data_IF_762063401840
#
_entry.id   IF_762063401840
#
_cell.length_a   1.000
_cell.length_b   1.000
_cell.length_c   1.000
_cell.angle_alpha   90.00
_cell.angle_beta   90.00
_cell.angle_gamma   90.00
#
_symmetry.space_group_name_H-M   'P 1'
#
loop_
_entity.id
_entity.type
_entity.pdbx_description
1 polymer ?
#
# COMPACT_ATOMS: atom_id res chain seq x y z
N UNK A 1 -15.80 -7.78 -7.80
CA UNK A 1 -15.54 -6.87 -7.74
C UNK A 1 -14.32 -6.09 -8.78
N UNK A 2 -14.18 -4.75 -8.76
CA UNK A 2 -13.72 -4.54 -9.78
C UNK A 2 -12.37 -3.50 -9.30
N UNK A 3 -12.58 -2.33 -8.51
CA UNK A 3 -12.07 -1.90 -8.16
C UNK A 3 -10.62 -2.31 -7.39
N UNK A 4 -9.21 -1.39 -7.95
CA UNK A 4 -7.96 -2.14 -6.95
C UNK A 4 -7.08 -0.89 -7.02
N UNK A 5 -6.53 -1.20 -6.13
CA UNK A 5 -5.42 -0.37 -5.51
C UNK A 5 -4.36 -0.85 -5.91
N UNK A 6 -3.09 -0.75 -6.50
CA UNK A 6 -2.14 -1.12 -6.96
C UNK A 6 -1.03 -0.71 -6.38
N UNK A 7 -0.07 -1.89 -5.86
CA UNK A 7 1.55 -1.52 -4.76
C UNK A 7 1.88 -2.81 -5.29
N UNK A 8 3.44 -2.47 -4.95
CA UNK A 8 4.44 -3.48 -4.93
C UNK A 8 4.17 -4.60 -4.73
N UNK A 9 4.16 -5.50 -5.64
CA UNK A 9 4.00 -7.04 -5.10
C UNK A 9 4.42 -7.75 -3.65
N UNK A 10 5.56 -7.47 -3.71
CA UNK A 10 6.19 -7.35 -2.06
C UNK A 10 5.43 -6.70 -1.26
N UNK A 11 5.14 -5.63 -1.23
CA UNK A 11 4.21 -4.74 -0.14
C UNK A 11 2.77 -5.72 -0.18
N UNK A 12 2.77 -5.94 -1.14
CA UNK A 12 1.34 -6.86 -1.43
C UNK A 12 1.25 -8.35 -0.58
N UNK A 13 2.03 -8.60 -0.68
CA UNK A 13 2.36 -10.20 -0.15
C UNK A 13 2.59 -9.73 1.79
N UNK A 14 3.34 -8.57 2.01
CA UNK A 14 3.22 -7.88 3.40
C UNK A 14 2.33 -7.93 4.02
N UNK A 15 1.60 -7.40 3.41
CA UNK A 15 0.12 -7.40 3.79
C UNK A 15 -0.53 -8.04 3.73
N UNK A 16 -0.60 -9.10 2.76
CA UNK A 16 -1.33 -10.59 2.72
C UNK A 16 -0.89 -11.48 4.00
N UNK A 17 0.33 -11.38 4.58
CA UNK A 17 1.35 -11.93 5.69
C UNK A 17 0.88 -11.44 6.81
N UNK A 18 0.48 -10.20 6.85
CA UNK A 18 -0.10 -9.54 8.35
C UNK A 18 1.26 -8.56 8.99
N UNK A 19 2.29 -9.09 8.33
CA UNK A 19 3.50 -7.96 8.52
C UNK A 19 3.40 -6.72 8.57
N UNK A 20 2.62 -5.97 8.06
CA UNK A 20 2.18 -4.58 8.03
C UNK A 20 0.67 -4.48 7.85
N UNK A 21 0.40 -3.40 8.02
CA UNK A 21 -0.69 -2.96 7.63
C UNK A 21 -0.92 -1.73 7.08
N UNK A 22 0.41 -1.03 6.86
CA UNK A 22 0.19 0.72 6.54
C UNK A 22 1.07 0.40 5.08
N UNK A 23 0.16 1.61 4.54
CA UNK A 23 0.99 1.50 2.93
C UNK A 23 1.03 3.79 3.35
N UNK A 24 2.43 4.24 2.35
CA UNK A 24 3.06 4.94 2.05
C UNK A 24 2.39 5.88 1.04
N UNK A 25 1.63 6.57 0.80
CA UNK A 25 1.22 6.75 -0.19
C UNK A 25 1.51 8.45 -0.50
N UNK A 26 2.32 9.19 -1.51
CA UNK A 26 2.48 10.44 -2.31
C UNK A 26 1.19 10.94 -3.13
N UNK A 27 0.94 11.87 -3.57
CA UNK A 27 0.00 12.31 -4.03
C UNK A 27 0.63 11.96 -5.51
N UNK A 28 0.49 11.05 -6.44
CA UNK A 28 0.32 10.44 -7.72
C UNK A 28 0.54 11.89 -8.91
N UNK A 29 1.35 11.73 -10.25
CA UNK A 29 1.31 12.56 -11.16
C UNK A 29 0.40 12.88 -11.75
N UNK A 30 -0.49 11.51 -11.57
CA UNK A 30 -1.86 11.99 -12.51
C UNK A 30 -3.20 12.12 -11.38
N UNK A 31 -3.27 12.25 -9.90
CA UNK A 31 -4.41 12.13 -9.08
C UNK A 31 -4.59 13.92 -8.83
N UNK A 32 -5.65 14.03 -9.89
CA UNK A 32 -6.52 15.47 -9.16
C UNK A 32 -6.28 16.56 -8.44
N UNK A 33 -6.00 17.25 -8.89
CA UNK A 33 -5.01 18.33 -7.31
C UNK A 33 -3.74 18.15 -6.66
N UNK A 34 -3.32 17.13 -7.59
CA UNK A 34 -2.33 16.66 -6.67
C UNK A 34 -2.13 16.49 -4.75
N UNK A 35 -3.12 16.10 -4.56
CA UNK A 35 -3.45 15.30 -3.66
C UNK A 35 -4.04 13.85 -3.45
N UNK A 36 -3.10 13.07 -2.59
CA UNK A 36 -3.97 11.60 -2.74
C UNK A 36 -5.13 11.98 -2.25
N UNK A 37 -6.36 11.05 -3.11
CA UNK A 37 -7.44 10.69 -2.80
C UNK A 37 -8.12 9.46 -2.64
N UNK A 38 -8.59 8.64 -1.93
CA UNK A 38 -9.30 7.93 -1.43
C UNK A 38 -10.75 6.79 -2.22
N UNK A 39 -10.94 7.15 -3.36
CA UNK A 39 -12.27 6.89 -4.02
C UNK A 39 -12.92 6.11 -3.70
N UNK A 40 -12.06 4.56 -3.42
CA UNK A 40 -13.04 3.42 -2.98
C UNK A 40 -12.62 3.20 -1.39
N UNK A 41 -12.99 2.37 -0.23
CA UNK A 41 -13.26 2.43 1.06
C UNK A 41 -12.43 0.92 1.02
N UNK A 42 -12.92 0.35 0.16
CA UNK A 42 -12.78 -1.54 -0.26
C UNK A 42 -12.35 -1.50 -1.77
N UNK A 43 -11.21 -2.56 -1.70
CA UNK A 43 -10.77 -2.54 -2.71
C UNK A 43 -9.98 -4.11 -3.08
N UNK A 44 -9.75 -4.67 -3.87
CA UNK A 44 -8.89 -5.49 -4.73
C UNK A 44 -7.15 -5.26 -4.37
N UNK A 45 -6.38 -5.94 -3.81
CA UNK A 45 -5.13 -5.58 -4.40
C UNK A 45 -4.67 -5.84 -5.53
N UNK A 46 -4.10 -4.96 -6.30
CA UNK A 46 -3.51 -5.45 -7.30
C UNK A 46 -1.46 -5.71 -7.13
N UNK A 47 -1.24 -6.74 -7.12
CA UNK A 47 0.33 -6.40 -7.31
C UNK A 47 1.00 -6.25 -8.58
N UNK A 48 2.01 -5.41 -8.39
CA UNK A 48 2.53 -4.52 -9.59
C UNK A 48 4.47 -5.01 -9.49
N UNK A 49 5.08 -4.79 -10.71
CA UNK A 49 6.73 -4.66 -10.34
C UNK A 49 7.22 -3.73 -10.72
N UNK A 50 5.86 -2.27 -11.47
CA UNK A 50 6.54 -1.24 -12.13
C UNK A 50 7.28 -0.16 -10.78
N UNK A 51 8.46 0.17 -11.36
CA UNK A 51 9.49 0.62 -10.35
C UNK A 51 10.58 -0.35 -9.34
N UNK A 52 9.97 -1.16 -9.31
CA UNK A 52 10.52 -2.27 -7.94
C UNK A 52 12.01 -2.12 -8.25
N UNK A 53 12.33 -1.71 -6.72
CA UNK A 53 13.49 -1.44 -6.50
C UNK A 53 14.27 -2.03 -5.06
N UNK A 54 15.21 -3.32 -4.78
CA UNK A 54 15.39 -3.84 -4.23
C UNK A 54 15.43 -3.17 -2.86
N UNK A 55 16.69 -1.94 -3.29
CA UNK A 55 17.47 -0.86 -2.68
C UNK A 55 16.81 -0.49 -1.63
N UNK A 56 14.87 -0.11 -1.79
CA UNK A 56 14.28 0.49 -1.26
C UNK A 56 13.21 -0.26 -0.13
N UNK A 57 14.16 -1.52 0.09
CA UNK A 57 13.49 -2.76 1.31
C UNK A 57 14.41 -2.39 2.17
N UNK A 58 14.19 -2.40 3.56
CA UNK A 58 14.78 -3.34 4.98
C UNK A 58 15.23 -4.34 4.09
N UNK A 59 14.54 -5.56 3.78
CA UNK A 59 15.40 -6.85 3.50
C UNK A 59 14.80 -6.89 1.67
N UNK A 60 16.07 -6.98 0.87
CA UNK A 60 15.83 -6.72 -0.13
C UNK A 60 16.30 -8.25 -1.18
N UNK A 61 14.96 -8.86 -0.70
CA UNK A 61 14.32 -10.12 -0.94
C UNK A 61 13.59 -10.50 -2.55
N UNK A 62 13.26 -9.37 -3.34
CA UNK A 62 13.39 -9.24 -4.66
C UNK A 62 14.40 -9.11 -5.48
N UNK A 63 14.20 -9.72 -6.94
CA UNK A 63 15.23 -8.81 -7.97
C UNK A 63 14.24 -7.64 -8.53
N UNK A 64 15.53 -6.96 -9.06
CA UNK A 64 15.57 -5.35 -9.93
C UNK A 64 14.52 -6.56 -10.81
N UNK A 65 13.22 -5.42 -11.77
CA UNK A 65 13.11 -5.79 -13.33
C UNK A 65 13.35 -4.58 -14.14
N UNK A 66 13.32 -4.88 -15.19
CA UNK A 66 13.23 -3.84 -16.31
C UNK A 66 12.01 -3.10 -16.06
N UNK A 67 12.02 -1.52 -16.78
CA UNK A 67 11.14 -0.42 -16.66
C UNK A 67 10.19 -1.28 -17.68
N UNK A 68 8.31 -0.96 -17.28
CA UNK A 68 7.98 -1.49 -17.60
C UNK A 68 7.26 -3.47 -17.70
N UNK A 69 8.87 -3.92 -17.67
CA UNK A 69 8.38 -5.46 -17.05
C UNK A 69 6.62 -5.76 -16.05
N UNK A 70 6.44 -7.01 -16.33
CA UNK A 70 4.95 -6.88 -16.08
C UNK A 70 4.96 -8.55 -16.50
N UNK A 71 4.33 -9.51 -15.93
CA UNK A 71 3.69 -10.50 -15.63
C UNK A 71 2.60 -10.93 -16.60
N UNK A 72 2.54 -11.67 -17.81
CA UNK A 72 1.45 -11.99 -18.72
C UNK A 72 0.04 -12.11 -18.01
N UNK A 73 -0.08 -12.71 -16.48
CA UNK A 73 -1.24 -12.75 -16.20
C UNK A 73 -0.95 -12.22 -14.47
N UNK A 74 -1.64 -11.86 -13.69
CA UNK A 74 -1.78 -11.21 -12.31
C UNK A 74 -2.54 -12.65 -11.53
N UNK A 75 -1.72 -12.67 -10.38
CA UNK A 75 -2.70 -13.32 -9.46
C UNK A 75 -3.55 -12.21 -8.42
N UNK A 76 -4.63 -12.47 -8.42
CA UNK A 76 -5.67 -11.31 -7.34
C UNK A 76 -5.47 -12.20 -6.12
N UNK A 77 -5.42 -12.29 -4.96
CA UNK A 77 -5.20 -13.10 -3.72
C UNK A 77 -5.75 -12.72 -2.83
N UNK A 78 -6.58 -11.12 -2.79
CA UNK A 78 -6.54 -10.50 -1.39
C UNK A 78 -7.79 -9.26 -2.01
N UNK A 79 -8.63 -8.98 -0.53
CA UNK A 79 -8.93 -7.43 -0.73
C UNK A 79 -8.59 -6.79 0.95
N UNK A 80 -8.57 -5.21 0.64
CA UNK A 80 -8.44 -4.40 1.87
C UNK A 80 -9.49 -3.65 2.05
N UNK A 81 -9.68 -3.58 3.36
CA UNK A 81 -10.61 -2.32 3.60
C UNK A 81 -9.87 -0.78 3.89
N UNK A 82 -9.63 -0.21 3.42
CA UNK A 82 -8.71 1.57 3.83
C UNK A 82 -9.61 1.75 5.29
N UNK A 83 -9.36 1.38 6.29
CA UNK A 83 -9.82 2.01 7.80
C UNK A 83 -9.85 3.10 7.93
N UNK A 84 -8.61 3.85 7.69
CA UNK A 84 -7.75 5.25 8.43
C UNK A 84 -7.30 5.70 7.00
N UNK A 85 -7.07 7.20 6.72
CA UNK A 85 -6.48 7.83 5.85
C UNK A 85 -6.02 8.76 6.81
N UNK A 86 -4.26 8.66 6.89
CA UNK A 86 -3.54 9.99 7.85
C UNK A 86 -2.89 11.16 7.41
N UNK A 87 -2.94 12.23 7.31
CA UNK A 87 -1.63 12.84 6.58
C UNK A 87 -0.38 12.77 7.70
N UNK A 88 0.62 13.22 7.23
CA UNK A 88 2.25 13.42 7.99
C UNK A 88 2.43 14.13 7.28
N UNK A 89 3.15 15.37 7.53
CA UNK A 89 4.24 16.21 7.25
C UNK A 89 5.99 16.22 7.84
N UNK A 90 5.70 15.85 9.23
CA UNK A 90 6.68 15.74 10.41
C UNK A 90 7.67 14.44 9.35
N UNK A 91 9.32 15.30 9.55
CA UNK A 91 9.89 13.28 8.90
C UNK A 91 10.23 12.95 10.50
N UNK A 92 10.47 13.23 11.33
CA UNK A 92 10.61 12.46 12.53
C UNK A 92 9.71 10.89 12.47
N UNK A 93 8.56 11.71 12.99
CA UNK A 93 7.18 10.92 12.85
C UNK A 93 7.08 9.96 11.68
N UNK A 94 8.14 9.96 10.70
CA UNK A 94 7.70 9.31 9.58
C UNK A 94 8.79 8.31 9.26
N UNK A 95 9.96 8.89 10.32
CA UNK A 95 10.88 7.54 10.67
C UNK A 95 10.78 7.04 11.72
N UNK A 96 9.79 7.33 12.81
CA UNK A 96 9.20 6.70 13.87
C UNK A 96 8.61 5.52 13.57
N UNK A 97 7.88 5.71 12.24
CA UNK A 97 6.94 4.48 11.47
C UNK A 97 7.91 3.28 10.66
N UNK A 98 8.53 3.52 10.91
CA UNK A 98 9.65 2.73 9.94
C UNK A 98 9.40 0.83 10.54
N UNK A 99 9.29 0.56 11.62
CA UNK A 99 9.24 -0.37 12.24
C UNK A 99 7.62 -1.36 11.68
N UNK A 100 6.96 -0.19 10.85
CA UNK A 100 5.29 -0.71 10.87
C UNK A 100 5.45 -0.99 9.44
N UNK A 101 6.65 -0.95 8.61
CA UNK A 101 6.36 -1.26 7.08
C UNK A 101 7.88 -1.48 6.90
N UNK A 102 7.42 -1.98 5.39
CA UNK A 102 8.80 -2.98 4.85
C UNK A 102 10.31 -2.39 4.42
N UNK A 103 9.50 -0.93 3.93
CA UNK A 103 10.60 0.09 3.33
C UNK A 103 11.41 0.33 4.49
N UNK A 104 13.07 0.91 3.94
CA UNK A 104 13.85 0.95 4.76
C UNK A 104 13.97 2.83 4.66
N UNK A 105 14.91 3.14 5.14
CA UNK A 105 14.86 4.54 5.87
C UNK A 105 14.73 5.98 4.17
N UNK A 106 15.80 5.33 3.19
CA UNK A 106 16.47 5.69 1.73
C UNK A 106 14.84 5.79 1.64
N UNK A 107 13.55 4.86 1.50
CA UNK A 107 12.59 5.13 0.45
C UNK A 107 11.56 6.07 1.01
N UNK A 108 11.88 5.99 2.85
CA UNK A 108 11.18 6.71 3.73
C UNK A 108 11.29 8.20 3.00
N UNK A 109 12.75 8.60 3.19
CA UNK A 109 13.38 9.95 2.89
C UNK A 109 13.37 10.57 1.10
N UNK A 110 13.20 9.61 0.57
CA UNK A 110 12.90 9.97 -1.27
C UNK A 110 11.05 10.29 -1.26
N UNK A 111 10.26 9.86 -0.69
CA UNK A 111 9.11 10.11 -0.65
C UNK A 111 9.26 11.63 0.16
N UNK A 112 9.58 11.80 1.22
CA UNK A 112 9.40 12.91 1.95
C UNK A 112 10.18 14.42 0.96
N UNK A 113 11.01 13.82 0.35
CA UNK A 113 11.77 15.07 -0.64
C UNK A 113 10.82 15.03 -2.07
N UNK A 114 10.18 14.35 -2.37
CA UNK A 114 8.91 14.11 -3.32
C UNK A 114 7.93 15.25 -3.07
N UNK A 115 7.70 16.08 -3.89
CA UNK A 115 6.78 16.88 -3.52
C UNK A 115 6.81 17.33 -2.04
N UNK A 116 7.64 18.09 -1.52
CA UNK A 116 7.77 17.82 -0.32
C UNK A 116 6.66 19.08 0.49
N UNK A 117 6.15 20.11 -0.18
CA UNK A 117 4.90 20.62 0.39
C UNK A 117 3.43 20.19 0.49
N UNK A 118 4.12 18.27 -0.05
CA UNK A 118 2.38 17.81 0.20
C UNK A 118 2.94 16.76 1.32
N UNK A 119 1.74 16.44 1.86
CA UNK A 119 1.71 15.79 3.50
C UNK A 119 2.37 14.32 2.20
N UNK A 120 2.71 13.43 3.48
CA UNK A 120 2.63 11.37 3.14
C UNK A 120 1.23 11.44 3.63
N UNK A 121 0.91 10.73 2.92
CA UNK A 121 -0.69 9.87 3.22
C UNK A 121 -0.24 8.35 3.59
N UNK A 122 -0.68 7.89 5.10
CA UNK A 122 -0.80 6.68 5.16
C UNK A 122 -2.03 6.04 5.35
N UNK A 123 -2.08 5.22 4.75
CA UNK A 123 -3.37 4.07 4.24
C UNK A 123 -3.17 2.94 5.70
N UNK A 124 -4.04 2.81 7.07
CA UNK A 124 -4.06 1.82 6.86
C UNK A 124 -5.45 0.46 6.85
N UNK A 125 -5.21 -0.41 6.39
CA UNK A 125 -5.53 -1.84 5.63
C UNK A 125 -5.81 -2.82 6.40
N UNK A 126 -7.31 -3.16 7.00
CA UNK A 126 -7.96 -4.04 7.17
C UNK A 126 -7.67 -5.65 5.92
N UNK A 127 -6.66 -6.34 5.53
CA UNK A 127 -6.40 -7.26 4.46
C UNK A 127 -7.32 -8.08 4.84
N UNK A 128 -7.91 -9.12 3.83
CA UNK A 128 -8.45 -10.56 3.95
C UNK A 128 -7.93 -10.98 2.43
N UNK A 129 -7.72 -12.27 2.70
CA UNK A 129 -7.39 -13.32 1.47
C UNK A 129 -8.59 -14.04 0.99
N UNK A 130 -8.34 -14.09 -0.59
CA UNK A 130 -9.28 -14.82 -1.29
C UNK A 130 -9.33 -15.93 -0.47
N UNK A 131 -10.80 -17.03 -0.61
CA UNK A 131 -10.56 -18.29 -0.28
C UNK A 131 -9.85 -19.27 -1.79
N UNK A 132 -9.88 -18.44 -3.08
CA UNK A 132 -9.84 -18.94 -3.77
C UNK A 132 -8.99 -17.85 -4.98
N UNK A 133 -7.95 -17.39 -4.93
CA UNK A 133 -7.00 -16.47 -5.76
C UNK A 133 -6.98 -16.70 -7.36
N UNK A 134 -7.85 -15.16 -8.35
CA UNK A 134 -7.80 -15.39 -9.62
C UNK A 134 -6.81 -15.19 -10.37
N UNK A 135 -6.20 -15.81 -11.33
CA UNK A 135 -5.48 -15.08 -11.96
C UNK A 135 -6.38 -14.11 -13.48
N UNK A 136 -6.23 -13.39 -13.46
CA UNK A 136 -6.50 -12.43 -14.61
C UNK A 136 -5.49 -12.31 -15.68
N UNK A 137 -5.80 -11.47 -16.93
CA UNK A 137 -4.99 -11.57 -18.33
C UNK A 137 -4.01 -10.04 -18.18
N UNK A 138 -3.29 -9.62 -17.72
CA UNK A 138 -2.36 -8.83 -17.49
C UNK A 138 -2.54 -7.36 -19.07
N UNK A 139 -3.66 -6.36 -18.73
CA UNK A 139 -4.01 -6.05 -19.67
C UNK A 139 -3.39 -4.16 -19.83
N UNK A 140 -2.83 -4.03 -20.99
CA UNK A 140 -2.12 -2.41 -20.58
C UNK A 140 -2.97 -1.35 -19.72
N UNK A 141 -4.49 -1.00 -19.77
CA UNK A 141 -5.09 0.03 -19.21
C UNK A 141 -4.66 -0.46 -17.59
N UNK A 142 -3.97 -1.73 -16.85
CA UNK A 142 -3.79 -2.04 -15.91
C UNK A 142 -2.16 -1.14 -15.27
N UNK A 143 -1.39 -0.52 -16.58
CA UNK A 143 -0.46 -0.27 -16.50
C UNK A 143 -0.20 1.13 -16.26
N UNK A 144 1.06 1.64 -15.92
CA UNK A 144 1.64 3.33 -15.56
C UNK A 144 1.52 3.52 -13.92
N UNK A 145 1.73 4.37 -13.79
CA UNK A 145 2.11 4.96 -12.71
C UNK A 145 0.67 5.47 -12.22
N UNK A 146 -0.55 4.87 -11.67
CA UNK A 146 -1.90 4.89 -11.12
C UNK A 146 -2.09 4.14 -10.11
N UNK A 147 -2.20 4.95 -8.90
CA UNK A 147 -2.86 4.03 -7.79
C UNK A 147 -4.14 3.30 -7.88
N UNK A 148 -4.57 4.30 -8.71
CA UNK A 148 -6.38 2.86 -9.06
C UNK A 148 -6.28 2.51 -10.11
N UNK A 149 -6.67 1.83 -10.53
CA UNK A 149 -7.21 0.75 -11.94
C UNK A 149 -8.87 -0.08 -11.37
N UNK A 150 -9.58 -0.08 -12.56
CA UNK A 150 -10.08 -0.63 -12.45
C UNK A 150 -10.07 -2.40 -13.61
N UNK A 151 -10.30 -3.51 -12.62
CA UNK A 151 -9.67 -4.94 -13.68
C UNK A 151 -11.11 -5.63 -13.24
N UNK A 152 -10.46 -6.69 -14.64
CA UNK A 152 -11.74 -7.74 -14.56
C UNK A 152 -11.95 -8.29 -13.23
N UNK A 153 -13.50 -8.50 -13.26
CA UNK A 153 -13.93 -8.85 -12.29
C UNK A 153 -13.64 -10.53 -11.50
N UNK A 154 -13.48 -10.05 -10.08
CA UNK A 154 -12.70 -10.97 -9.44
C UNK A 154 -14.13 -11.03 -8.40
N UNK A 155 -14.83 -12.57 -8.02
CA UNK A 155 -15.39 -12.96 -7.07
C UNK A 155 -14.60 -12.80 -5.74
N UNK A 156 -15.51 -11.92 -4.82
CA UNK A 156 -14.92 -11.86 -3.27
C UNK A 156 -15.99 -12.52 -2.41
N UNK A 157 -16.38 -13.39 -2.36
CA UNK A 157 -17.90 -14.24 -1.64
C UNK A 157 -16.91 -14.83 -0.44
N UNK A 158 -16.47 -15.06 -0.89
CA UNK A 158 -15.41 -15.94 0.46
C UNK A 158 -14.17 -15.61 0.50
N UNK A 159 -13.96 -14.67 1.64
CA UNK A 159 -12.68 -14.31 1.93
C UNK A 159 -12.65 -14.37 4.00
N UNK A 160 -11.13 -14.36 3.96
CA UNK A 160 -10.81 -14.71 5.65
C UNK A 160 -9.69 -13.49 5.61
N UNK A 161 -9.97 -12.57 6.97
CA UNK A 161 -8.93 -11.56 7.70
C UNK A 161 -7.91 -12.60 8.15
N UNK A 162 -6.70 -11.63 7.57
CA UNK A 162 -5.23 -11.90 7.64
C UNK A 162 -5.02 -11.55 9.25
N UNK A 163 -5.71 -10.98 9.75
CA UNK A 163 -5.64 -10.24 11.36
C UNK A 163 -6.90 -10.21 11.73
N UNK A 164 -6.82 -10.95 12.95
CA UNK A 164 -7.89 -10.90 13.92
C UNK A 164 -8.60 -9.18 14.35
N UNK A 165 -9.49 -8.80 14.73
CA UNK A 165 -9.91 -7.64 15.06
C UNK A 165 -9.10 -6.84 15.84
N UNK A 166 -8.56 -7.79 16.59
CA UNK A 166 -8.07 -7.06 18.01
C UNK A 166 -6.64 -6.96 17.56
N UNK A 167 -5.91 -7.90 16.63
CA UNK A 167 -4.89 -7.53 16.43
C UNK A 167 -4.36 -6.48 15.65
N UNK A 168 -5.23 -6.44 14.51
CA UNK A 168 -5.53 -4.77 13.72
C UNK A 168 -5.69 -3.81 14.19
N UNK A 169 -6.44 -3.81 15.35
CA UNK A 169 -6.91 -2.14 16.23
C UNK A 169 -5.71 -2.37 17.39
N UNK A 170 -5.32 -3.21 17.90
CA UNK A 170 -3.98 -3.16 18.54
C UNK A 170 -2.68 -2.06 17.67
N UNK A 171 -2.26 -2.58 16.51
CA UNK A 171 -1.69 -2.12 15.25
C UNK A 171 -2.04 -0.50 15.23
N UNK A 172 -3.21 -0.07 14.68
CA UNK A 172 -3.69 0.95 14.52
C UNK A 172 -3.59 1.91 15.35
N UNK A 173 -3.94 1.44 16.52
CA UNK A 173 -3.44 2.56 18.24
C UNK A 173 -1.98 2.28 18.55
N UNK A 174 -1.17 1.64 18.32
CA UNK A 174 0.18 1.68 18.46
C UNK A 174 0.72 2.54 17.03
N UNK A 175 0.36 2.57 15.98
CA UNK A 175 0.32 3.77 14.66
C UNK A 175 0.06 5.03 14.97
N UNK A 176 -1.29 4.80 15.62
CA UNK A 176 -1.66 6.55 15.88
C UNK A 176 -1.17 7.14 16.86
N UNK A 177 -1.05 6.26 18.48
CA UNK A 177 -0.68 6.98 19.28
C UNK A 177 1.34 7.35 18.59
N UNK A 178 2.08 7.05 18.06
CA UNK A 178 3.43 7.32 17.32
C UNK A 178 2.78 9.10 16.97
N UNK A 179 2.02 8.85 16.15
CA UNK A 179 1.61 10.08 15.22
C UNK A 179 1.09 11.18 16.10
N UNK A 180 -0.18 11.11 17.23
CA UNK A 180 -0.40 11.74 18.62
C UNK A 180 0.55 12.33 19.46
N UNK A 181 1.47 11.58 20.23
CA UNK A 181 2.14 11.83 20.77
C UNK A 181 2.83 12.82 20.30
N UNK A 182 3.51 12.70 19.16
CA UNK A 182 4.66 13.81 18.59
C UNK A 182 3.68 15.30 18.66
N UNK A 183 2.64 15.16 18.10
CA UNK A 183 1.68 16.19 17.95
C UNK A 183 1.73 17.44 19.29
N UNK A 184 1.52 16.65 20.12
CA UNK A 184 1.48 17.51 21.45
C UNK A 184 2.50 17.81 22.28
N UNK A 185 3.49 17.84 21.83
CA UNK A 185 5.32 18.25 22.41
C UNK A 185 5.71 19.11 21.50
N UNK A 186 4.94 19.41 20.79
CA UNK A 186 5.11 20.95 19.96
C UNK A 186 4.35 22.14 20.26
#
# INVERSE_FOLDING_TARGET
MKQALKEWAIAVEALERGETILLLRKGGIRETAGRFEVPFQRVLLYPTFEHQDPNLLKTPNVERVESGWHPKQVNISSIAEITHVLQISDPEIVHALLPFHIWNERFVEERLKWKPRSPLYLLLLKVSRLADPQLIPYREAYGGCRSWIEIDEINVDQVTPVLSDKEYLDRVEQIQSLIFRSQTIA
#
